data_IF_247878425109
#
_entry.id   IF_247878425109
#
_cell.length_a   1.000
_cell.length_b   1.000
_cell.length_c   1.000
_cell.angle_alpha   90.00
_cell.angle_beta   90.00
_cell.angle_gamma   90.00
#
_symmetry.space_group_name_H-M   'P 1'
#
loop_
_entity.id
_entity.type
_entity.pdbx_description
1 polymer ?
#
# COMPACT_ATOMS: atom_id res chain seq x y z
N UNK A 1 16.25 -35.58 20.02
CA UNK A 1 16.65 -34.97 18.53
C UNK A 1 15.50 -33.91 18.91
N UNK A 2 15.61 -32.93 19.23
CA UNK A 2 14.64 -31.43 19.20
C UNK A 2 14.72 -31.08 18.29
N UNK A 3 13.65 -31.13 17.07
CA UNK A 3 13.42 -30.38 16.13
C UNK A 3 13.36 -28.62 16.73
N UNK A 4 14.12 -28.39 16.07
CA UNK A 4 13.91 -26.48 16.38
C UNK A 4 12.63 -26.39 15.92
N UNK A 5 11.69 -25.61 16.42
CA UNK A 5 10.09 -25.51 16.24
C UNK A 5 10.56 -23.66 15.54
N UNK A 6 12.30 -23.38 15.47
CA UNK A 6 12.74 -21.89 14.81
C UNK A 6 12.07 -21.55 13.15
N UNK A 7 11.26 -20.50 13.27
CA UNK A 7 10.88 -19.74 12.21
C UNK A 7 10.18 -19.98 11.44
N UNK A 8 8.46 -20.86 11.66
CA UNK A 8 7.39 -20.66 10.98
C UNK A 8 6.88 -19.56 10.14
N UNK A 9 8.00 -18.91 9.55
CA UNK A 9 7.90 -18.05 7.88
C UNK A 9 7.68 -18.29 7.03
N UNK A 10 7.14 -18.51 5.87
CA UNK A 10 7.11 -18.54 4.84
C UNK A 10 7.96 -17.74 3.96
N UNK A 11 9.02 -18.03 3.22
CA UNK A 11 10.03 -16.97 2.51
C UNK A 11 9.49 -15.91 1.72
N UNK A 12 8.57 -16.04 1.29
CA UNK A 12 8.50 -14.51 0.68
C UNK A 12 7.06 -13.76 1.62
N UNK A 13 7.13 -14.50 2.70
CA UNK A 13 6.26 -13.10 3.93
C UNK A 13 8.02 -12.77 4.38
N UNK A 14 7.94 -13.08 5.47
CA UNK A 14 9.80 -12.61 6.06
C UNK A 14 10.63 -13.50 6.38
N UNK A 15 11.99 -13.42 6.83
CA UNK A 15 13.08 -14.66 6.73
C UNK A 15 13.14 -14.91 8.33
N UNK A 16 12.75 -13.98 8.97
CA UNK A 16 12.38 -14.71 10.24
C UNK A 16 11.47 -13.68 11.33
N UNK A 17 11.04 -14.30 12.57
CA UNK A 17 9.96 -13.50 12.89
C UNK A 17 10.27 -11.80 13.14
N UNK A 18 11.26 -11.48 13.22
CA UNK A 18 11.23 -9.85 13.15
C UNK A 18 10.78 -9.01 12.24
N UNK A 19 11.34 -9.95 11.09
CA UNK A 19 10.89 -9.00 9.57
C UNK A 19 9.30 -9.51 9.26
N UNK A 20 8.70 -10.95 9.69
CA UNK A 20 7.35 -11.36 9.72
C UNK A 20 6.26 -10.14 10.65
N UNK A 21 6.70 -9.76 11.63
CA UNK A 21 6.26 -8.75 12.55
C UNK A 21 6.29 -7.40 11.87
N UNK A 22 6.85 -7.16 11.03
CA UNK A 22 6.86 -5.76 10.17
C UNK A 22 6.09 -6.12 9.24
N UNK A 23 5.93 -7.25 8.35
CA UNK A 23 5.13 -6.95 7.69
C UNK A 23 3.61 -7.29 7.98
N UNK A 24 3.44 -8.10 9.23
CA UNK A 24 2.29 -7.59 9.53
C UNK A 24 1.78 -6.30 10.17
N UNK A 25 2.37 -5.62 10.79
CA UNK A 25 2.39 -3.93 10.89
C UNK A 25 2.13 -3.20 9.48
N UNK A 26 2.36 -3.60 8.92
CA UNK A 26 2.27 -2.83 7.41
C UNK A 26 1.09 -3.05 6.84
N UNK A 27 0.55 -4.48 6.96
CA UNK A 27 -0.36 -5.10 6.66
C UNK A 27 -1.57 -4.51 7.36
N UNK A 28 -1.60 -4.26 8.62
CA UNK A 28 -2.52 -3.89 9.26
C UNK A 28 -2.42 -2.40 9.32
N UNK A 29 -1.52 -1.73 8.96
CA UNK A 29 -1.66 -0.39 8.84
C UNK A 29 -2.68 -0.14 7.62
N UNK A 30 -2.31 -0.79 6.76
CA UNK A 30 -2.95 -0.70 5.60
C UNK A 30 -4.71 -1.02 5.63
N UNK A 31 -4.91 -2.10 6.54
CA UNK A 31 -6.32 -2.32 7.18
C UNK A 31 -7.03 -1.32 7.27
N UNK A 32 -6.22 -0.36 8.27
CA UNK A 32 -6.88 0.58 9.06
C UNK A 32 -7.13 2.10 8.05
N UNK A 33 -6.02 1.90 7.06
CA UNK A 33 -5.99 2.81 5.66
C UNK A 33 -8.08 2.72 4.95
N UNK A 34 -7.91 1.61 5.17
CA UNK A 34 -9.02 0.62 4.25
C UNK A 34 -10.71 1.39 4.52
N UNK A 35 -10.21 0.76 6.11
CA UNK A 35 -11.47 0.60 7.28
C UNK A 35 -11.69 2.22 7.13
N UNK A 36 -11.03 3.31 7.24
CA UNK A 36 -10.99 4.74 7.29
C UNK A 36 -11.62 5.30 6.23
N UNK A 37 -11.37 5.06 4.82
CA UNK A 37 -11.40 5.68 3.69
C UNK A 37 -12.67 4.49 2.85
N UNK A 38 -13.76 3.45 3.53
CA UNK A 38 -14.24 2.72 2.72
C UNK A 38 -15.89 3.57 3.25
N UNK A 39 -16.31 4.06 4.04
CA UNK A 39 -17.67 4.98 4.10
C UNK A 39 -17.76 6.13 3.46
N UNK A 40 -16.46 6.69 3.46
CA UNK A 40 -16.64 8.02 2.37
C UNK A 40 -16.84 7.31 0.59
N UNK A 41 -15.74 6.58 0.58
CA UNK A 41 -15.88 5.34 -0.83
C UNK A 41 -17.09 5.49 -1.06
N UNK A 42 -17.88 4.75 -0.34
CA UNK A 42 -19.30 4.00 -0.44
C UNK A 42 -20.17 5.00 -0.40
N UNK A 43 -19.97 6.34 0.31
CA UNK A 43 -21.20 7.46 -0.08
C UNK A 43 -21.86 7.40 -1.66
N UNK A 44 -22.67 7.25 -1.69
CA UNK A 44 -23.52 7.61 -3.13
C UNK A 44 -23.75 8.39 -3.53
N UNK A 45 -23.93 9.71 -3.07
CA UNK A 45 -23.57 11.44 -3.00
C UNK A 45 -22.43 11.89 -3.82
N UNK A 46 -21.70 12.12 -4.50
CA UNK A 46 -20.76 12.00 -5.23
C UNK A 46 -19.95 13.81 -4.96
N UNK A 47 -20.25 14.82 -4.50
CA UNK A 47 -19.97 15.51 -3.88
C UNK A 47 -19.68 15.66 -1.88
N UNK A 48 -20.55 14.57 -1.95
CA UNK A 48 -20.60 14.30 -0.08
C UNK A 48 -19.01 13.09 0.02
N UNK A 49 -18.80 12.13 -1.03
CA UNK A 49 -17.72 11.30 -0.94
C UNK A 49 -16.39 11.96 -1.05
N UNK A 50 -16.39 13.30 -2.24
CA UNK A 50 -15.12 13.68 -2.38
C UNK A 50 -14.64 14.66 -1.32
N UNK A 51 -15.85 15.86 -0.53
CA UNK A 51 -15.51 16.02 0.47
C UNK A 51 -14.69 15.16 1.75
N UNK A 52 -15.27 14.10 2.20
CA UNK A 52 -15.35 13.16 3.06
C UNK A 52 -14.13 12.19 2.80
N UNK A 53 -13.65 12.10 1.55
CA UNK A 53 -12.36 11.55 1.00
C UNK A 53 -11.05 12.66 1.64
N UNK A 54 -11.19 13.74 0.74
CA UNK A 54 -10.37 14.85 1.70
C UNK A 54 -10.32 15.31 2.82
N UNK A 55 -11.27 15.13 3.44
CA UNK A 55 -10.67 15.16 5.59
C UNK A 55 -10.18 13.77 5.51
N UNK A 56 -10.61 12.69 5.05
CA UNK A 56 -9.77 11.54 5.68
C UNK A 56 -8.28 11.36 5.00
N UNK A 57 -8.00 11.48 3.67
CA UNK A 57 -6.60 12.00 3.16
C UNK A 57 -5.98 13.73 4.54
N UNK A 58 -6.40 14.39 4.48
CA UNK A 58 -5.67 15.90 5.36
C UNK A 58 -5.43 15.16 6.89
N UNK A 59 -6.41 14.50 7.47
CA UNK A 59 -6.44 13.91 8.89
C UNK A 59 -5.78 12.88 9.31
N UNK A 60 -7.49 11.73 8.87
CA UNK A 60 -6.95 10.34 9.15
C UNK A 60 -5.88 9.65 8.81
N UNK A 61 -5.27 9.78 7.60
CA UNK A 61 -4.37 8.65 6.94
C UNK A 61 -3.08 9.49 7.32
N UNK A 62 -3.24 10.64 6.98
CA UNK A 62 -1.61 11.15 7.62
C UNK A 62 -0.66 10.63 8.24
N UNK A 63 -1.13 10.10 9.44
CA UNK A 63 0.21 9.68 10.27
C UNK A 63 0.77 8.15 9.76
N UNK A 64 -0.45 7.31 9.25
CA UNK A 64 -0.20 6.04 8.46
C UNK A 64 0.96 6.38 7.60
N UNK A 65 0.43 7.31 6.30
CA UNK A 65 1.68 7.28 5.73
C UNK A 65 2.56 7.62 5.57
N UNK A 66 2.68 8.72 6.78
CA UNK A 66 4.20 9.32 7.32
C UNK A 66 4.81 8.07 7.88
N UNK A 67 4.07 6.93 8.68
CA UNK A 67 4.93 5.85 8.98
C UNK A 67 5.59 4.98 7.92
N UNK A 68 4.56 4.63 6.82
CA UNK A 68 5.08 4.06 5.61
C UNK A 68 6.37 4.67 5.02
N UNK A 69 5.95 6.04 4.99
CA UNK A 69 7.00 6.61 4.28
C UNK A 69 8.60 6.37 4.54
N UNK A 70 8.74 6.67 6.25
CA UNK A 70 9.79 6.57 7.20
C UNK A 70 10.09 5.46 6.92
N UNK A 71 9.37 4.28 7.34
CA UNK A 71 9.73 2.98 6.97
C UNK A 71 10.38 2.44 6.09
N UNK A 72 10.23 2.66 4.61
CA UNK A 72 10.57 2.54 3.49
C UNK A 72 11.96 3.41 3.09
N UNK A 73 12.09 4.57 3.54
CA UNK A 73 13.18 5.23 3.53
C UNK A 73 14.54 4.48 4.47
N UNK A 74 13.93 4.30 6.04
CA UNK A 74 14.86 3.61 6.73
C UNK A 74 15.35 1.80 6.18
N UNK A 75 14.88 1.28 5.53
CA UNK A 75 14.79 0.16 4.62
C UNK A 75 15.29 0.59 3.14
N UNK A 76 16.40 1.58 3.00
CA UNK A 76 16.79 1.77 1.51
C UNK A 76 15.88 2.16 0.26
N UNK A 77 14.66 2.30 0.43
CA UNK A 77 13.82 2.98 -0.87
C UNK A 77 13.47 2.12 -1.96
N UNK A 78 14.10 0.82 -1.67
CA UNK A 78 13.58 -0.05 -2.84
C UNK A 78 12.34 -0.88 -2.37
N UNK A 79 12.83 -1.99 -1.45
CA UNK A 79 11.76 -2.33 -0.91
C UNK A 79 11.64 -2.24 1.15
N UNK A 80 10.29 -2.86 1.52
CA UNK A 80 10.17 -2.51 2.55
C UNK A 80 11.05 -3.76 3.27
N UNK A 81 11.66 -4.77 2.68
CA UNK A 81 12.23 -5.55 3.76
C UNK A 81 13.58 -5.69 3.29
N UNK A 82 14.16 -4.53 3.39
CA UNK A 82 15.71 -4.45 2.46
C UNK A 82 16.04 -4.55 0.94
N UNK A 83 16.64 -5.61 0.19
CA UNK A 83 16.55 -5.87 -1.24
C UNK A 83 15.67 -6.93 -1.14
N UNK A 84 14.49 -7.61 -1.27
CA UNK A 84 13.45 -8.34 -0.80
C UNK A 84 11.70 -7.73 -1.39
N UNK A 85 11.31 -8.22 -2.32
CA UNK A 85 9.97 -8.11 -2.79
C UNK A 85 9.58 -9.06 -1.49
N UNK A 86 8.30 -8.60 -0.50
CA UNK A 86 7.47 -9.58 -0.27
C UNK A 86 6.60 -9.12 0.00
N UNK A 87 5.68 -9.22 0.84
CA UNK A 87 3.68 -8.84 1.39
C UNK A 87 3.85 -7.49 1.35
N UNK A 88 4.34 -7.02 1.98
CA UNK A 88 4.82 -5.60 2.56
C UNK A 88 4.75 -4.77 0.95
N UNK A 89 5.19 -5.12 -0.19
CA UNK A 89 5.34 -4.51 -0.91
C UNK A 89 4.31 -4.56 -1.87
N UNK A 90 3.92 -5.44 -1.96
CA UNK A 90 2.41 -5.88 -2.16
C UNK A 90 1.26 -5.38 -2.00
N UNK A 91 0.79 -5.14 -0.87
CA UNK A 91 -0.30 -4.48 0.03
C UNK A 91 -0.01 -2.63 -0.08
N UNK A 92 1.41 -2.27 -0.04
CA UNK A 92 1.55 -1.10 -0.22
C UNK A 92 1.76 -0.49 -1.68
N UNK A 93 1.71 -1.13 -2.40
CA UNK A 93 1.79 -0.81 -3.88
C UNK A 93 0.52 -0.82 -4.26
N UNK A 94 -0.77 -1.98 -4.25
CA UNK A 94 -2.31 -2.24 -4.35
C UNK A 94 -2.62 -1.07 -3.72
N UNK A 95 -2.56 -0.44 -2.46
CA UNK A 95 -3.15 1.07 -2.02
C UNK A 95 -3.12 1.95 -2.43
N UNK A 96 -1.77 2.17 -2.83
CA UNK A 96 -1.45 3.52 -3.85
C UNK A 96 -1.78 3.15 -5.25
N UNK A 97 -1.96 2.23 -5.76
CA UNK A 97 -2.25 1.87 -7.06
C UNK A 97 -3.91 2.13 -6.97
N UNK A 98 -4.95 1.98 -5.90
CA UNK A 98 -6.04 2.39 -6.09
C UNK A 98 -6.34 3.56 -5.71
N UNK A 99 -5.27 4.34 -4.79
CA UNK A 99 -5.50 5.86 -4.59
C UNK A 99 -5.19 6.58 -5.86
N UNK A 100 -4.45 6.05 -7.18
CA UNK A 100 -3.90 7.05 -7.95
C UNK A 100 -4.80 6.72 -8.99
N UNK A 101 -5.50 5.39 -9.17
CA UNK A 101 -6.28 5.11 -10.45
C UNK A 101 -8.21 5.47 -9.54
N UNK A 102 -8.31 5.82 -8.92
CA UNK A 102 -10.20 6.07 -8.20
C UNK A 102 -10.03 7.18 -8.47
N UNK A 103 -9.46 8.06 -8.53
CA UNK A 103 -10.25 10.26 -8.97
C UNK A 103 -10.24 10.42 -7.50
N UNK A 104 -9.90 10.24 -6.32
CA UNK A 104 -9.78 10.87 -4.75
C UNK A 104 -9.47 12.40 -4.31
N UNK A 105 -8.30 12.74 -5.81
CA UNK A 105 -7.66 13.90 -6.13
C UNK A 105 -6.64 13.23 -4.93
N UNK A 106 -6.23 11.75 -4.88
CA UNK A 106 -5.19 11.63 -4.09
C UNK A 106 -3.58 11.87 -4.98
N UNK A 107 -3.32 11.86 -6.26
CA UNK A 107 -2.46 11.92 -7.32
C UNK A 107 -1.20 13.16 -6.36
N UNK A 108 -1.78 14.26 -5.85
CA UNK A 108 -1.57 15.18 -5.61
C UNK A 108 -0.82 14.92 -4.22
N UNK A 109 -1.32 14.23 -3.58
CA UNK A 109 -1.03 14.19 -1.73
C UNK A 109 0.27 13.23 -2.41
N UNK A 110 0.31 12.10 -3.02
CA UNK A 110 1.87 11.57 -3.09
C UNK A 110 2.75 12.31 -2.93
N UNK A 111 2.83 13.11 -3.84
CA UNK A 111 3.89 14.12 -4.28
C UNK A 111 5.07 14.70 -3.12
N UNK A 112 4.25 14.81 -1.42
CA UNK A 112 4.68 15.12 -0.39
C UNK A 112 5.59 13.69 -0.51
N UNK A 113 5.27 12.70 -0.66
CA UNK A 113 5.98 11.54 -0.09
C UNK A 113 6.71 10.84 -1.59
N UNK A 114 7.84 10.95 -1.83
CA UNK A 114 8.70 10.87 -2.86
C UNK A 114 9.26 9.83 -3.24
N UNK A 115 9.57 9.02 -2.01
CA UNK A 115 10.30 8.22 -2.13
C UNK A 115 9.00 7.25 -2.52
N UNK A 116 8.00 7.04 -1.76
CA UNK A 116 7.18 6.22 -2.44
C UNK A 116 6.26 6.15 -3.74
N UNK A 117 6.29 7.33 -4.11
CA UNK A 117 6.06 7.75 -5.75
C UNK A 117 7.52 6.54 -6.58
N UNK A 118 8.58 7.13 -6.27
CA UNK A 118 9.96 5.94 -6.48
C UNK A 118 9.78 4.75 -6.81
N UNK A 119 9.15 4.20 -4.84
CA UNK A 119 8.80 2.54 -5.43
C UNK A 119 7.29 2.31 -5.61
N UNK A 120 6.42 2.77 -5.81
CA UNK A 120 5.60 2.74 -6.61
C UNK A 120 5.81 2.90 -8.26
N UNK A 121 6.73 3.20 -8.55
CA UNK A 121 7.08 3.10 -10.00
C UNK A 121 7.94 2.05 -10.20
N UNK A 122 9.04 1.74 -9.20
CA UNK A 122 9.61 0.66 -9.29
C UNK A 122 9.22 -0.56 -9.51
N UNK A 123 8.39 -0.92 -8.58
CA UNK A 123 7.00 -1.83 -8.64
C UNK A 123 6.91 -2.21 -9.74
N UNK A 124 5.64 -0.90 -10.34
CA UNK A 124 5.14 -1.17 -11.83
C UNK A 124 5.99 -1.04 -12.90
N UNK A 125 7.52 -1.15 -12.97
CA UNK A 125 8.47 -1.15 -14.20
C UNK A 125 9.57 -1.98 -14.25
N UNK A 126 9.98 -1.83 -12.55
CA UNK A 126 11.22 -2.70 -12.71
C UNK A 126 11.46 -3.83 -11.35
N UNK A 127 9.95 -4.83 -11.45
CA UNK A 127 9.98 -5.98 -10.22
C UNK A 127 9.57 -7.33 -11.42
N UNK A 128 9.51 -8.39 -10.43
CA UNK A 128 9.14 -9.56 -11.18
C UNK A 128 7.60 -9.32 -10.69
N UNK A 129 6.93 -8.47 -10.56
CA UNK A 129 5.11 -8.28 -10.91
C UNK A 129 5.21 -7.46 -12.57
N UNK A 130 5.76 -6.65 -12.75
CA UNK A 130 5.77 -5.86 -14.03
C UNK A 130 5.09 -6.37 -14.55
N UNK A 131 5.39 -7.55 -15.48
CA UNK A 131 4.56 -8.03 -16.63
C UNK A 131 3.28 -8.45 -16.47
N UNK A 132 3.29 -9.10 -14.81
CA UNK A 132 1.64 -8.93 -14.40
C UNK A 132 1.28 -8.02 -14.58
N UNK A 133 1.60 -6.77 -14.04
CA UNK A 133 1.03 -5.13 -14.04
C UNK A 133 0.71 -4.63 -15.60
N UNK A 134 1.46 -5.29 -16.06
CA UNK A 134 1.10 -4.73 -17.88
C UNK A 134 0.33 -5.55 -18.82
N UNK A 135 0.38 -6.97 -18.13
CA UNK A 135 -0.90 -7.98 -18.80
C UNK A 135 -2.49 -7.57 -17.75
N UNK A 136 -2.17 -7.37 -17.14
CA UNK A 136 -3.33 -6.52 -15.78
C UNK A 136 -4.96 -6.25 -16.96
N UNK A 137 -5.66 -7.08 -16.71
CA UNK A 137 -7.31 -6.41 -17.23
C UNK A 137 -7.62 -5.27 -16.41
N UNK A 138 -7.99 -4.12 -16.86
CA UNK A 138 -7.92 -3.41 -16.10
C UNK A 138 -9.60 -3.30 -16.13
N UNK A 139 -9.70 -2.88 -14.74
CA UNK A 139 -10.68 -3.57 -13.85
C UNK A 139 -11.07 -1.86 -12.91
N UNK A 140 -11.83 -1.52 -13.45
CA UNK A 140 -12.59 -0.17 -12.91
C UNK A 140 -12.87 -0.18 -11.94
N UNK A 141 -12.39 0.44 -10.84
CA UNK A 141 -12.33 0.88 -9.30
C UNK A 141 -13.73 1.13 -8.71
N UNK A 142 -15.10 1.07 -9.03
CA UNK A 142 -16.29 1.34 -9.01
C UNK A 142 -16.55 1.91 -10.30
N UNK A 143 -17.90 1.58 -11.25
CA UNK A 143 -18.84 1.86 -11.92
C UNK A 143 -18.90 3.90 -12.28
N UNK A 144 -18.29 3.70 -13.29
CA UNK A 144 -18.03 4.79 -14.41
C UNK A 144 -19.53 4.53 -14.71
N UNK A 145 -20.91 4.49 -14.02
CA UNK A 145 -22.10 4.49 -14.99
C UNK A 145 -22.80 4.48 -13.48
N UNK A 146 -23.35 6.05 -13.27
CA UNK A 146 -24.11 6.28 -13.09
C UNK A 146 -24.54 7.30 -12.75
#
# INVERSE_FOLDING_TARGET
METDIADVCPYNYGKNNVECARIDEIIEIVADIENAVAPAYETPDAAKREADLVKCRDSTLKPSWDFIYKSLQKAGGKYFMGNRLTMADVVIFNIIDFFLDSGLGLKTYFESYPTLVKFYESIKNDSPLTQYLNDRKYTANIKSTF
#
